data_IF_390898376242
#
_entry.id   IF_390898376242
#
_cell.length_a   1.000
_cell.length_b   1.000
_cell.length_c   1.000
_cell.angle_alpha   90.00
_cell.angle_beta   90.00
_cell.angle_gamma   90.00
#
_symmetry.space_group_name_H-M   'P 1'
#
loop_
_entity.id
_entity.type
_entity.pdbx_description
1 polymer ?
#
# COMPACT_ATOMS: atom_id res chain seq x y z
N UNK A 1 13.69 3.99 27.52
CA UNK A 1 12.88 2.65 26.80
C UNK A 1 12.74 3.91 25.23
N UNK A 2 13.10 4.29 24.85
CA UNK A 2 12.97 5.52 23.49
C UNK A 2 13.46 5.55 22.03
N UNK A 3 13.74 4.48 21.76
CA UNK A 3 14.95 4.38 20.33
C UNK A 3 14.75 2.45 19.97
N UNK A 4 14.29 2.08 19.33
CA UNK A 4 14.11 0.92 18.47
C UNK A 4 13.41 0.61 17.86
N UNK A 5 13.36 0.75 16.42
CA UNK A 5 14.40 0.85 15.25
C UNK A 5 13.84 2.21 14.46
N UNK A 6 14.65 2.55 13.75
CA UNK A 6 14.82 3.95 12.92
C UNK A 6 14.20 2.92 11.32
N UNK A 7 12.98 3.52 11.12
CA UNK A 7 12.56 3.01 9.55
C UNK A 7 13.73 3.98 8.80
N UNK A 8 14.61 3.19 8.00
CA UNK A 8 15.74 4.16 7.87
C UNK A 8 15.48 5.38 6.66
N UNK A 9 16.04 6.54 6.63
CA UNK A 9 15.30 7.52 5.54
C UNK A 9 14.24 8.13 5.33
N UNK A 10 13.27 7.85 5.84
CA UNK A 10 12.19 8.83 5.67
C UNK A 10 10.68 8.36 6.80
N UNK A 11 10.64 10.13 7.15
CA UNK A 11 9.62 10.34 7.76
C UNK A 11 9.20 9.80 9.04
N UNK A 12 7.53 9.99 9.65
CA UNK A 12 6.90 9.52 10.58
C UNK A 12 6.03 8.32 9.37
N UNK A 13 5.59 8.06 10.16
CA UNK A 13 4.94 6.75 9.13
C UNK A 13 3.69 7.34 8.89
N UNK A 14 3.11 7.28 7.00
CA UNK A 14 2.20 7.83 6.81
C UNK A 14 1.20 7.04 6.01
N UNK A 15 -0.18 7.54 5.95
CA UNK A 15 -0.92 6.45 4.89
C UNK A 15 -1.25 7.15 4.44
N UNK A 16 -0.72 6.98 2.73
CA UNK A 16 -1.38 7.12 1.44
C UNK A 16 -2.85 7.41 1.05
N UNK A 17 -3.70 8.42 0.91
CA UNK A 17 -4.93 8.21 0.93
C UNK A 17 -4.96 8.83 -0.45
N UNK A 18 -5.60 8.01 -1.97
CA UNK A 18 -5.99 8.60 -3.45
C UNK A 18 -5.15 7.99 -4.41
N UNK A 19 -5.77 7.71 -5.26
CA UNK A 19 -4.66 6.86 -6.14
C UNK A 19 -4.15 6.10 -6.36
N UNK A 20 -4.24 5.33 -5.40
CA UNK A 20 -3.34 4.01 -5.36
C UNK A 20 -3.93 2.73 -6.00
N UNK A 21 -2.96 2.28 -6.88
CA UNK A 21 -3.35 1.00 -7.30
C UNK A 21 -2.36 -0.21 -7.48
N UNK A 22 -2.33 -1.48 -8.63
CA UNK A 22 -1.31 -2.04 -8.65
C UNK A 22 0.22 -1.86 -9.20
N UNK A 23 -0.19 -0.67 -10.19
CA UNK A 23 0.79 -0.04 -10.77
C UNK A 23 1.73 0.86 -9.88
N UNK A 24 1.41 1.75 -8.90
CA UNK A 24 2.18 2.44 -7.86
C UNK A 24 2.14 2.13 -6.32
N UNK A 25 1.38 0.94 -6.08
CA UNK A 25 1.75 0.62 -4.45
C UNK A 25 3.01 0.31 -4.37
N UNK A 26 4.08 -0.15 -4.97
CA UNK A 26 5.48 -0.18 -5.08
C UNK A 26 5.96 0.87 -4.43
N UNK A 27 5.81 1.90 -5.38
CA UNK A 27 6.47 3.41 -4.95
C UNK A 27 5.87 4.30 -3.81
N UNK A 28 4.77 3.92 -3.47
CA UNK A 28 3.85 4.41 -1.78
C UNK A 28 4.33 3.59 -1.34
N UNK A 29 4.56 2.22 -0.78
CA UNK A 29 5.63 1.26 0.09
C UNK A 29 7.07 2.13 0.49
N UNK A 30 7.51 2.24 -0.83
CA UNK A 30 8.96 2.93 -0.75
C UNK A 30 9.12 4.27 -0.28
N UNK A 31 8.04 5.02 -0.42
CA UNK A 31 7.99 5.72 0.02
C UNK A 31 7.61 6.09 1.68
N UNK A 32 8.18 5.33 2.49
CA UNK A 32 7.45 4.72 3.78
C UNK A 32 6.40 4.45 4.43
N UNK A 33 5.16 4.26 3.79
CA UNK A 33 4.09 3.85 4.20
C UNK A 33 3.63 2.60 4.67
N UNK A 34 3.76 2.67 5.63
CA UNK A 34 3.60 1.01 6.17
C UNK A 34 2.77 0.27 6.37
N UNK A 35 1.11 1.41 5.72
CA UNK A 35 -0.31 1.22 5.45
C UNK A 35 -0.51 1.44 4.25
N UNK A 36 -1.54 1.02 3.24
CA UNK A 36 -2.11 1.82 1.94
C UNK A 36 -3.46 1.43 2.38
N UNK A 37 -3.80 2.62 1.94
CA UNK A 37 -5.73 2.18 2.09
C UNK A 37 -6.10 2.55 0.45
N UNK A 38 -6.49 1.56 -0.64
CA UNK A 38 -6.63 1.01 -1.98
C UNK A 38 -8.26 1.00 -2.62
N UNK A 39 -8.87 2.24 -2.38
CA UNK A 39 -10.37 1.94 -2.61
C UNK A 39 -10.82 1.90 -4.02
N UNK A 40 -10.47 2.70 -4.99
CA UNK A 40 -10.68 2.42 -6.50
C UNK A 40 -10.63 1.44 -7.06
N UNK A 41 -9.26 0.71 -6.77
CA UNK A 41 -8.84 -0.50 -7.85
C UNK A 41 -9.80 -1.42 -7.08
N UNK A 42 -10.15 -1.51 -5.90
CA UNK A 42 -10.92 -2.82 -5.48
C UNK A 42 -12.11 -2.86 -5.57
N UNK A 43 -13.01 -1.34 -5.98
CA UNK A 43 -14.16 -1.23 -5.72
C UNK A 43 -14.48 -1.20 -7.79
N UNK A 44 -13.50 -0.95 -8.68
CA UNK A 44 -13.09 -1.22 -10.22
C UNK A 44 -13.46 -2.73 -10.48
N UNK A 45 -13.18 -3.58 -9.73
CA UNK A 45 -13.10 -4.68 -9.87
C UNK A 45 -14.29 -5.58 -10.26
N UNK A 46 -14.78 -5.83 -11.62
CA UNK A 46 -15.88 -6.49 -12.04
C UNK A 46 -16.45 -7.90 -11.68
N UNK A 47 -15.43 -8.69 -11.15
CA UNK A 47 -16.12 -9.79 -10.29
C UNK A 47 -15.18 -9.64 -9.14
N UNK A 48 -15.41 -11.05 -8.24
CA UNK A 48 -14.98 -11.54 -7.46
C UNK A 48 -13.58 -11.89 -7.26
N UNK A 49 -13.48 -12.41 -8.36
CA UNK A 49 -11.98 -12.99 -8.58
C UNK A 49 -11.01 -11.82 -9.07
N UNK A 50 -11.50 -11.01 -9.89
CA UNK A 50 -10.61 -10.07 -9.72
C UNK A 50 -10.33 -9.04 -8.69
N UNK A 51 -10.98 -8.83 -8.07
CA UNK A 51 -11.13 -8.48 -6.62
C UNK A 51 -10.04 -8.97 -6.17
N UNK A 52 -10.07 -10.29 -5.45
CA UNK A 52 -9.04 -10.98 -4.71
C UNK A 52 -7.61 -11.22 -5.36
N UNK A 53 -7.87 -11.19 -7.18
CA UNK A 53 -6.44 -11.01 -7.67
C UNK A 53 -5.79 -9.48 -7.25
N UNK A 54 -6.06 -8.45 -7.20
CA UNK A 54 -6.01 -7.07 -7.43
C UNK A 54 -5.26 -7.28 -5.57
N UNK A 55 -6.64 -7.49 -5.10
CA UNK A 55 -6.03 -7.72 -3.68
C UNK A 55 -4.50 -7.98 -3.75
N UNK A 56 -4.51 -9.37 -3.95
CA UNK A 56 -3.31 -10.36 -3.64
C UNK A 56 -2.53 -9.46 -4.18
N UNK A 57 -2.07 -8.72 -5.21
CA UNK A 57 -1.01 -8.09 -5.46
C UNK A 57 -0.49 -6.96 -5.30
N UNK A 58 -1.88 -5.80 -5.03
CA UNK A 58 -1.48 -5.34 -3.67
C UNK A 58 -0.51 -5.49 -2.50
N UNK A 59 -1.14 -6.38 -1.59
CA UNK A 59 -0.28 -6.81 -0.43
C UNK A 59 1.41 -7.42 -1.12
N UNK A 60 1.04 -8.01 -1.85
CA UNK A 60 2.61 -8.12 -2.18
C UNK A 60 3.48 -7.25 -1.93
N UNK A 61 3.02 -6.02 -3.03
CA UNK A 61 3.64 -5.11 -3.21
C UNK A 61 4.13 -4.08 -1.83
N UNK A 62 3.30 -4.71 -0.95
CA UNK A 62 3.49 -3.40 0.52
C UNK A 62 4.29 -4.54 1.65
N UNK A 63 4.56 -5.87 1.29
CA UNK A 63 4.99 -6.71 2.34
C UNK A 63 6.45 -6.72 2.35
#
# INVERSE_FOLDING_TARGET
HAAERRAAEGGPPFFAIGGVDAGNAAEVAAAGAEKVVVVRALTAAATDENLRATAATLKGAVS
#
